data_IF_145803358658
#
_entry.id   IF_145803358658
#
_cell.length_a   1.000
_cell.length_b   1.000
_cell.length_c   1.000
_cell.angle_alpha   90.00
_cell.angle_beta   90.00
_cell.angle_gamma   90.00
#
_symmetry.space_group_name_H-M   'P 1'
#
loop_
_entity.id
_entity.type
_entity.pdbx_description
1 polymer ?
#
# COMPACT_ATOMS: atom_id res chain seq x y z
N UNK A 1 -17.29 21.39 97.32
CA UNK A 1 -16.96 23.50 96.87
C UNK A 1 -15.64 23.11 96.39
N UNK A 2 -15.46 23.32 95.47
CA UNK A 2 -14.94 23.88 94.32
C UNK A 2 -15.33 23.33 92.96
N UNK A 3 -15.22 24.66 91.59
CA UNK A 3 -15.60 24.27 90.23
C UNK A 3 -14.26 24.43 89.88
N UNK A 4 -14.00 23.46 88.99
CA UNK A 4 -12.66 23.71 87.83
C UNK A 4 -13.48 23.44 86.79
N UNK A 5 -13.17 25.28 86.15
CA UNK A 5 -13.48 24.94 84.55
C UNK A 5 -12.43 24.52 84.22
N UNK A 6 -13.16 23.44 82.84
CA UNK A 6 -12.01 23.04 81.49
C UNK A 6 -11.63 23.83 80.70
N UNK A 7 -11.40 24.53 80.30
CA UNK A 7 -11.22 25.49 79.00
C UNK A 7 -10.60 24.59 77.59
N UNK A 8 -11.35 23.85 76.78
CA UNK A 8 -10.65 23.03 75.78
C UNK A 8 -10.40 23.69 74.70
N UNK A 9 -9.18 24.14 74.24
CA UNK A 9 -8.23 24.94 73.05
C UNK A 9 -8.77 24.03 71.97
N UNK A 10 -9.73 24.47 71.22
CA UNK A 10 -9.56 23.63 69.57
C UNK A 10 -8.47 24.28 68.84
N UNK A 11 -7.78 23.73 68.10
CA UNK A 11 -6.51 24.00 67.75
C UNK A 11 -7.46 23.53 66.42
N UNK A 12 -7.47 24.76 64.92
CA UNK A 12 -8.05 24.48 63.70
C UNK A 12 -6.81 24.29 62.97
N UNK A 13 -6.47 23.14 62.33
CA UNK A 13 -5.46 22.94 61.32
C UNK A 13 -5.88 23.10 60.18
N UNK A 14 -5.12 24.35 59.54
CA UNK A 14 -5.71 24.46 58.30
C UNK A 14 -4.72 23.38 57.44
N UNK A 15 -5.25 22.41 56.61
CA UNK A 15 -4.70 21.63 55.61
C UNK A 15 -4.80 22.85 54.07
N UNK A 16 -3.46 23.08 54.17
CA UNK A 16 -3.45 24.00 52.64
C UNK A 16 -3.35 22.33 51.58
N UNK A 17 -4.43 22.15 51.16
CA UNK A 17 -4.31 21.41 49.73
C UNK A 17 -3.50 22.30 48.61
N UNK A 18 -2.39 22.04 48.80
CA UNK A 18 -1.27 22.92 47.11
C UNK A 18 -1.72 21.76 45.96
N UNK A 19 -2.72 22.45 45.29
CA UNK A 19 -3.01 21.75 43.53
C UNK A 19 -1.81 21.97 43.10
N UNK A 20 -0.61 21.02 43.00
CA UNK A 20 0.25 20.88 41.56
C UNK A 20 -0.60 20.72 40.74
N UNK A 21 -1.02 22.08 39.99
CA UNK A 21 -1.07 22.01 38.44
C UNK A 21 0.15 21.51 37.63
N UNK A 22 0.03 20.48 37.49
CA UNK A 22 1.14 20.02 36.02
C UNK A 22 1.07 20.14 35.05
N UNK A 23 0.90 21.49 35.01
CA UNK A 23 0.97 21.59 33.34
C UNK A 23 1.48 21.16 32.18
N UNK A 24 1.46 20.28 31.84
CA UNK A 24 1.48 19.31 30.70
C UNK A 24 2.30 19.93 29.61
N UNK A 25 3.66 19.79 29.84
CA UNK A 25 4.79 20.53 28.84
C UNK A 25 3.86 19.90 27.68
N UNK A 26 2.89 20.73 26.80
CA UNK A 26 2.87 20.34 25.12
C UNK A 26 4.42 19.72 24.58
N UNK A 27 4.26 18.82 24.26
CA UNK A 27 5.98 18.39 23.33
C UNK A 27 5.55 19.42 22.66
N UNK A 28 6.65 19.85 21.82
CA UNK A 28 6.30 20.31 19.70
C UNK A 28 6.10 19.48 19.25
N UNK A 29 5.10 20.27 18.56
CA UNK A 29 4.73 19.32 17.34
C UNK A 29 5.64 18.52 16.03
N UNK A 30 5.31 17.35 15.96
CA UNK A 30 6.26 16.54 15.17
C UNK A 30 5.96 16.95 13.92
N UNK A 31 7.22 17.45 13.29
CA UNK A 31 7.51 17.98 11.75
C UNK A 31 7.69 16.66 10.93
N UNK A 32 6.09 16.28 9.86
CA UNK A 32 6.32 15.37 9.21
C UNK A 32 6.19 15.57 7.85
N UNK A 33 7.28 14.94 6.76
CA UNK A 33 7.22 15.41 5.03
C UNK A 33 7.03 14.18 4.63
N UNK A 34 6.16 14.28 3.46
CA UNK A 34 5.90 13.28 2.49
C UNK A 34 6.86 13.91 1.22
N UNK A 35 6.90 12.56 0.60
CA UNK A 35 7.72 12.68 -0.83
C UNK A 35 7.14 11.73 -1.74
N UNK A 36 6.28 12.43 -2.64
CA UNK A 36 5.32 11.44 -3.55
C UNK A 36 6.04 11.82 -5.43
N UNK A 37 5.67 10.72 -5.82
CA UNK A 37 6.37 10.40 -7.45
C UNK A 37 5.28 10.69 -8.32
N UNK A 38 4.14 11.07 -7.99
CA UNK A 38 3.20 11.79 -8.89
C UNK A 38 2.48 12.52 -7.96
N UNK A 39 1.28 13.55 -8.42
CA UNK A 39 -0.11 14.41 -8.02
C UNK A 39 -0.61 14.01 -7.32
N UNK A 40 -1.16 14.18 -6.06
CA UNK A 40 -2.03 13.83 -5.06
C UNK A 40 -3.81 14.07 -5.80
N UNK A 41 -3.83 14.17 -7.07
CA UNK A 41 -4.63 13.84 -7.54
C UNK A 41 -5.04 12.85 -8.41
N UNK A 42 -3.47 11.84 -9.16
CA UNK A 42 -2.86 10.51 -9.93
C UNK A 42 -4.33 9.78 -9.54
N UNK A 43 -4.84 9.79 -8.34
CA UNK A 43 -6.75 8.32 -8.11
C UNK A 43 -5.99 7.05 -7.43
N UNK A 44 -4.40 7.31 -7.92
CA UNK A 44 -3.68 5.87 -7.85
C UNK A 44 -3.22 5.79 -6.49
N UNK A 45 -1.38 5.62 -6.53
CA UNK A 45 -0.92 5.53 -5.38
C UNK A 45 -0.48 6.58 -4.57
N UNK A 46 -0.22 8.09 -5.10
CA UNK A 46 -0.06 8.84 -4.50
C UNK A 46 -1.33 9.27 -3.65
N UNK A 47 -2.47 9.64 -4.48
CA UNK A 47 -3.64 9.74 -3.83
C UNK A 47 -4.04 8.90 -2.75
N UNK A 48 -3.76 7.51 -2.39
CA UNK A 48 -3.86 6.83 -1.24
C UNK A 48 -3.14 7.45 -0.43
N UNK A 49 -1.62 7.92 -0.64
CA UNK A 49 -0.93 8.01 0.48
C UNK A 49 -1.02 9.62 0.91
N UNK A 50 -1.66 10.22 0.01
CA UNK A 50 -2.10 11.96 0.38
C UNK A 50 -3.38 11.72 1.32
N UNK A 51 -4.36 10.64 0.88
CA UNK A 51 -5.49 10.43 1.47
C UNK A 51 -5.11 9.71 2.99
N UNK A 52 -4.06 8.84 3.61
CA UNK A 52 -3.21 8.29 4.45
C UNK A 52 -3.10 9.50 5.58
N UNK A 53 -2.32 10.40 4.62
CA UNK A 53 -1.94 11.65 5.09
C UNK A 53 -2.78 12.61 5.50
N UNK A 54 -4.08 12.72 5.31
CA UNK A 54 -5.04 13.15 5.61
C UNK A 54 -6.02 12.56 6.83
N UNK A 55 -6.01 11.42 6.62
CA UNK A 55 -6.11 10.29 8.10
C UNK A 55 -4.91 10.89 9.57
N UNK A 56 -3.72 11.14 8.92
CA UNK A 56 -2.96 11.34 10.09
C UNK A 56 -3.22 12.77 10.24
N UNK A 57 -3.51 13.42 10.08
CA UNK A 57 -3.67 14.92 10.56
C UNK A 57 -4.95 14.62 11.03
N UNK A 58 -6.28 13.98 10.71
CA UNK A 58 -7.67 13.89 11.74
C UNK A 58 -7.02 13.49 12.87
N UNK A 59 -6.14 12.35 12.84
CA UNK A 59 -6.13 11.32 13.95
C UNK A 59 -5.10 11.96 15.06
N UNK A 60 -4.34 12.43 14.68
CA UNK A 60 -2.94 13.63 15.55
C UNK A 60 -3.47 14.94 15.76
N UNK A 61 -3.88 15.18 14.74
CA UNK A 61 -4.31 16.95 15.16
C UNK A 61 -3.17 17.90 15.32
N UNK A 62 -3.17 19.04 16.02
CA UNK A 62 -2.13 19.91 16.37
C UNK A 62 -0.85 19.19 16.79
N UNK A 63 -0.20 18.03 17.15
CA UNK A 63 0.81 17.13 17.53
C UNK A 63 1.40 17.26 15.91
N UNK A 64 1.16 17.26 15.02
CA UNK A 64 1.26 17.23 13.77
C UNK A 64 1.66 18.05 12.68
N UNK A 65 2.71 18.71 12.41
CA UNK A 65 2.74 19.34 11.21
C UNK A 65 3.06 18.84 9.95
N UNK A 66 2.81 18.78 8.78
CA UNK A 66 3.00 17.59 7.49
C UNK A 66 3.28 18.86 6.49
N UNK A 67 4.45 18.32 6.00
CA UNK A 67 4.97 19.30 4.83
C UNK A 67 4.52 18.00 3.49
N UNK A 68 3.92 18.37 2.00
CA UNK A 68 3.99 16.98 1.13
C UNK A 68 4.68 18.11 0.08
N UNK A 69 5.43 17.22 -0.77
CA UNK A 69 5.92 17.64 -2.23
C UNK A 69 5.84 16.34 -3.15
N UNK A 70 5.12 16.95 -4.00
CA UNK A 70 4.41 16.24 -5.41
C UNK A 70 5.35 16.31 -6.65
N UNK A 71 5.43 15.12 -7.16
CA UNK A 71 5.47 15.08 -8.64
C UNK A 71 7.47 15.00 -8.22
N UNK A 72 7.84 14.40 -7.50
CA UNK A 72 9.49 14.43 -7.50
C UNK A 72 9.70 13.43 -8.22
N UNK A 73 10.59 13.57 -9.70
CA UNK A 73 11.31 12.41 -9.90
C UNK A 73 12.29 11.27 -9.60
N UNK A 74 12.69 10.29 -9.80
CA UNK A 74 13.16 9.09 -8.89
C UNK A 74 14.80 9.38 -9.85
N UNK A 75 15.51 10.33 -9.66
CA UNK A 75 16.46 10.73 -9.58
C UNK A 75 17.29 11.54 -9.16
N UNK A 76 18.37 12.85 -9.56
CA UNK A 76 18.90 13.32 -8.39
C UNK A 76 18.36 14.22 -7.76
N UNK A 77 17.33 14.71 -8.32
CA UNK A 77 15.79 15.96 -7.92
C UNK A 77 15.44 15.25 -6.27
N UNK A 78 15.00 14.25 -6.32
CA UNK A 78 14.99 13.22 -4.95
C UNK A 78 15.56 13.10 -4.07
N UNK A 79 16.98 13.01 -4.39
CA UNK A 79 18.34 13.36 -3.37
C UNK A 79 17.94 15.13 -2.09
N UNK A 80 17.99 15.75 -3.64
CA UNK A 80 18.01 17.03 -3.25
C UNK A 80 16.89 17.64 -2.47
N UNK A 81 15.71 17.19 -2.78
CA UNK A 81 14.48 17.40 -1.85
C UNK A 81 14.48 16.75 -0.47
N UNK A 82 14.93 15.55 -0.68
CA UNK A 82 14.79 14.38 0.83
C UNK A 82 16.05 15.42 1.84
N UNK A 83 16.66 16.10 0.94
CA UNK A 83 17.73 16.42 1.73
C UNK A 83 17.26 17.91 2.02
N UNK A 84 16.61 18.65 1.50
CA UNK A 84 16.05 20.12 1.87
C UNK A 84 15.21 19.70 3.27
N UNK A 85 14.15 18.71 3.15
CA UNK A 85 13.51 18.18 4.01
C UNK A 85 14.21 17.64 5.25
N UNK A 86 15.27 16.78 5.31
CA UNK A 86 15.83 16.62 6.17
C UNK A 86 16.55 17.80 7.36
N UNK A 87 16.80 18.84 6.70
CA UNK A 87 17.26 20.03 7.59
C UNK A 87 16.17 20.99 8.36
N UNK A 88 14.38 20.45 8.25
CA UNK A 88 12.85 20.85 9.26
C UNK A 88 12.74 20.29 9.45
N UNK A 89 12.92 18.89 9.60
CA UNK A 89 11.46 17.75 9.73
C UNK A 89 11.98 16.86 10.76
N UNK A 90 11.53 16.34 11.26
CA UNK A 90 11.39 15.17 12.17
C UNK A 90 11.33 13.54 11.66
N UNK A 91 10.85 13.70 11.00
CA UNK A 91 10.25 11.98 9.93
C UNK A 91 10.17 12.59 8.45
N UNK A 92 10.40 11.82 7.94
CA UNK A 92 10.29 11.83 6.04
C UNK A 92 9.81 10.26 5.61
N UNK A 93 8.73 10.30 5.25
CA UNK A 93 8.22 9.21 4.12
C UNK A 93 8.41 9.41 2.38
N UNK A 94 8.95 8.79 2.30
CA UNK A 94 9.58 8.26 0.90
C UNK A 94 8.76 7.67 0.23
N UNK A 95 7.90 8.15 -0.57
CA UNK A 95 7.01 7.04 -1.01
C UNK A 95 7.02 5.93 -2.54
N UNK A 96 8.12 6.34 -3.35
CA UNK A 96 8.29 5.52 -4.33
C UNK A 96 10.01 4.75 -4.18
N UNK A 97 9.62 3.73 -5.32
CA UNK A 97 10.70 2.57 -5.26
C UNK A 97 11.77 3.05 -5.15
N UNK A 98 11.97 4.11 -6.40
CA UNK A 98 13.63 4.93 -6.77
C UNK A 98 13.78 5.89 -5.94
N UNK A 99 13.45 5.84 -4.95
CA UNK A 99 14.02 7.04 -3.64
C UNK A 99 14.22 6.11 -3.20
N UNK A 100 14.84 4.78 -2.79
CA UNK A 100 15.47 3.96 -2.01
C UNK A 100 16.42 4.12 -1.70
N UNK A 101 17.75 4.42 -2.69
CA UNK A 101 19.12 5.08 -2.38
C UNK A 101 19.03 6.24 -2.55
N UNK A 102 18.63 7.26 -3.04
CA UNK A 102 18.37 8.81 -2.00
C UNK A 102 18.27 8.89 -0.61
N UNK A 103 16.84 8.04 -0.42
CA UNK A 103 16.75 7.65 1.16
C UNK A 103 17.55 7.08 2.02
N UNK A 104 18.31 6.58 1.70
CA UNK A 104 19.56 6.08 2.37
C UNK A 104 20.89 6.65 2.56
N UNK A 105 21.23 7.42 1.32
CA UNK A 105 22.28 7.99 1.33
C UNK A 105 21.93 9.67 2.69
N UNK A 106 20.49 9.79 2.18
CA UNK A 106 20.20 11.39 2.70
C UNK A 106 20.31 10.54 4.60
N UNK A 107 19.37 9.69 5.13
CA UNK A 107 19.63 9.12 6.15
C UNK A 107 20.75 9.36 7.08
N UNK A 108 22.11 8.30 6.35
CA UNK A 108 23.00 8.73 6.79
C UNK A 108 23.90 10.29 7.25
N UNK A 109 23.20 10.90 6.73
CA UNK A 109 24.08 12.44 6.60
C UNK A 109 22.86 12.82 8.22
N UNK A 110 22.26 12.51 8.42
CA UNK A 110 20.98 13.24 9.08
C UNK A 110 20.62 12.25 10.07
N UNK A 111 21.13 11.68 10.87
CA UNK A 111 21.02 10.75 11.60
C UNK A 111 19.79 10.72 12.75
N UNK A 112 19.47 12.16 13.25
CA UNK A 112 18.74 12.57 14.30
C UNK A 112 17.30 12.42 13.39
N UNK A 113 17.04 12.37 12.39
CA UNK A 113 15.75 12.50 11.08
C UNK A 113 15.28 10.89 10.80
N UNK A 114 14.07 10.69 11.04
CA UNK A 114 13.59 9.64 11.09
C UNK A 114 13.06 8.90 9.98
N UNK A 115 13.24 8.34 9.13
CA UNK A 115 12.86 8.13 7.33
C UNK A 115 12.36 7.10 7.47
N UNK A 116 11.45 6.34 6.42
CA UNK A 116 10.21 5.61 6.50
C UNK A 116 10.34 5.69 4.89
N UNK A 117 10.40 4.55 4.62
CA UNK A 117 10.51 4.11 3.26
C UNK A 117 9.66 3.15 1.75
N UNK A 118 8.88 3.58 1.33
CA UNK A 118 7.95 2.17 0.88
C UNK A 118 8.55 1.31 -0.23
N UNK A 119 8.23 0.21 -0.10
CA UNK A 119 8.48 -0.64 -1.07
C UNK A 119 9.92 -1.07 -0.95
N UNK A 120 11.28 -0.34 -0.21
CA UNK A 120 11.99 -0.43 -0.35
C UNK A 120 12.93 -1.70 0.61
N UNK A 121 13.77 -2.16 0.36
CA UNK A 121 14.90 -3.00 1.52
C UNK A 121 15.94 -2.80 2.22
N UNK A 122 16.36 -1.59 1.77
CA UNK A 122 17.33 -0.63 2.88
C UNK A 122 17.22 -0.37 3.92
N UNK A 123 17.70 -0.48 5.03
CA UNK A 123 17.39 -0.09 6.17
C UNK A 123 18.44 0.96 6.74
N UNK A 124 18.71 0.99 7.86
CA UNK A 124 19.87 1.53 8.78
C UNK A 124 18.94 1.96 9.80
N UNK A 125 19.90 2.94 11.43
CA UNK A 125 19.13 2.80 12.89
C UNK A 125 18.27 3.73 12.79
N UNK A 126 17.88 4.66 11.46
CA UNK A 126 17.43 5.85 11.40
C UNK A 126 16.13 5.99 10.27
N UNK A 127 16.29 4.57 9.44
CA UNK A 127 15.85 4.35 8.15
C UNK A 127 14.89 2.69 8.36
N UNK A 128 13.20 3.50 8.20
CA UNK A 128 12.59 2.12 8.09
C UNK A 128 12.30 1.80 6.59
N UNK A 129 11.61 0.58 6.83
CA UNK A 129 10.96 0.16 5.08
C UNK A 129 9.72 -0.22 5.83
N UNK A 130 8.68 -0.22 4.60
CA UNK A 130 7.33 -0.74 5.27
C UNK A 130 6.89 -1.01 3.39
N UNK A 131 6.27 -1.67 3.51
CA UNK A 131 5.16 -2.52 2.12
C UNK A 131 4.21 -3.08 2.83
N UNK A 132 2.67 -3.08 1.94
CA UNK A 132 1.41 -3.59 1.52
C UNK A 132 2.12 -4.74 0.63
N UNK A 133 1.66 -6.06 1.15
CA UNK A 133 1.32 -7.60 0.63
C UNK A 133 -0.04 -7.26 -0.67
N UNK A 134 0.28 -6.14 -1.80
CA UNK A 134 -0.26 -6.22 -2.72
C UNK A 134 -1.02 -7.64 -3.33
N UNK A 135 0.02 -8.57 -3.54
CA UNK A 135 -0.19 -10.20 -4.04
C UNK A 135 -1.58 -10.51 -3.75
N UNK A 136 -1.70 -10.49 -2.25
CA UNK A 136 -2.91 -11.05 -1.62
C UNK A 136 -4.41 -10.29 -1.85
N UNK A 137 -4.42 -9.23 -2.35
CA UNK A 137 -5.71 -8.63 -3.28
C UNK A 137 -5.70 -8.88 -4.32
N UNK A 138 -4.34 -8.98 -5.32
CA UNK A 138 -4.40 -9.32 -6.24
C UNK A 138 -4.86 -10.65 -6.86
N UNK A 139 -4.32 -11.78 -6.12
CA UNK A 139 -5.16 -13.34 -5.88
C UNK A 139 -6.95 -12.89 -6.17
N UNK A 140 -7.52 -11.87 -4.90
CA UNK A 140 -8.73 -12.13 -5.35
C UNK A 140 -9.38 -11.58 -6.03
N UNK A 141 -8.70 -10.97 -7.06
CA UNK A 141 -8.90 -9.79 -8.27
C UNK A 141 -8.94 -11.14 -9.23
N UNK A 142 -7.57 -11.57 -9.27
CA UNK A 142 -7.40 -13.11 -10.06
C UNK A 142 -9.15 -13.92 -10.72
N UNK A 143 -9.17 -14.50 -9.22
CA UNK A 143 -10.39 -15.07 -9.37
C UNK A 143 -11.76 -14.03 -9.78
N UNK A 144 -12.21 -12.80 -9.13
CA UNK A 144 -13.05 -12.15 -9.87
C UNK A 144 -12.76 -12.32 -11.57
N UNK A 145 -11.45 -12.31 -12.04
CA UNK A 145 -11.47 -11.82 -13.69
C UNK A 145 -11.85 -13.08 -14.21
N UNK A 146 -11.10 -14.33 -13.50
CA UNK A 146 -11.69 -15.53 -14.06
C UNK A 146 -13.18 -16.18 -14.50
N UNK A 147 -13.63 -15.68 -12.98
CA UNK A 147 -14.68 -15.89 -12.94
C UNK A 147 -15.61 -15.45 -13.85
N UNK A 148 -15.44 -13.67 -14.08
CA UNK A 148 -15.90 -12.75 -15.04
C UNK A 148 -15.35 -12.52 -16.97
N UNK A 149 -14.15 -13.23 -17.29
CA UNK A 149 -13.81 -13.02 -18.69
C UNK A 149 -14.53 -13.97 -19.28
N UNK A 150 -14.84 -13.86 -20.77
CA UNK A 150 -15.89 -14.20 -21.68
C UNK A 150 -14.43 -15.13 -23.04
N UNK A 151 -13.39 -14.00 -23.25
CA UNK A 151 -12.64 -14.20 -24.06
C UNK A 151 -11.56 -15.24 -23.27
N UNK A 152 -10.86 -15.59 -21.85
CA UNK A 152 -10.32 -15.76 -21.25
C UNK A 152 -8.82 -15.40 -21.36
N UNK A 153 -8.86 -13.70 -22.08
CA UNK A 153 -7.52 -13.04 -22.28
C UNK A 153 -7.71 -12.31 -20.88
N UNK A 154 -7.01 -11.86 -20.30
CA UNK A 154 -6.74 -10.80 -19.26
C UNK A 154 -5.55 -9.76 -19.81
N UNK A 155 -5.88 -8.35 -19.75
CA UNK A 155 -4.14 -7.60 -19.75
C UNK A 155 -3.89 -6.94 -18.21
N UNK A 156 -2.60 -7.18 -18.75
CA UNK A 156 -1.79 -6.59 -17.80
C UNK A 156 -1.08 -5.24 -18.06
N UNK A 157 -0.81 -3.70 -17.52
CA UNK A 157 -0.31 -2.59 -17.82
C UNK A 157 0.68 -2.69 -16.59
N UNK A 158 1.94 -3.05 -17.04
CA UNK A 158 2.84 -2.79 -15.79
C UNK A 158 3.83 -1.90 -15.77
N UNK A 159 4.06 -0.93 -14.80
CA UNK A 159 4.81 0.07 -14.99
C UNK A 159 6.39 -0.23 -14.97
N UNK A 160 6.86 -0.93 -13.77
CA UNK A 160 8.51 -0.94 -14.35
C UNK A 160 8.18 -2.88 -13.52
N UNK A 161 9.13 -3.11 -14.50
CA UNK A 161 9.25 -4.77 -13.49
C UNK A 161 10.38 -4.99 -12.57
N UNK A 162 9.91 -4.70 -11.81
CA UNK A 162 10.09 -4.64 -9.80
C UNK A 162 9.68 -5.98 -8.97
N UNK A 163 10.32 -6.34 -8.42
CA UNK A 163 9.48 -7.91 -7.70
C UNK A 163 7.89 -7.06 -7.09
N UNK A 164 7.96 -6.51 -6.56
CA UNK A 164 6.60 -5.78 -6.52
C UNK A 164 5.44 -6.08 -7.51
N UNK A 165 5.21 -5.83 -8.73
CA UNK A 165 5.02 -5.82 -9.92
C UNK A 165 5.03 -6.59 -10.24
N UNK A 166 5.82 -7.70 -10.22
CA UNK A 166 6.09 -9.17 -11.00
C UNK A 166 5.32 -10.14 -9.95
N UNK A 167 5.65 -10.06 -8.99
CA UNK A 167 4.72 -11.12 -7.87
C UNK A 167 3.07 -10.92 -8.05
N UNK A 168 2.81 -9.70 -8.15
CA UNK A 168 1.12 -9.18 -8.40
C UNK A 168 0.70 -9.44 -9.65
N UNK A 169 1.43 -9.80 -10.96
CA UNK A 169 1.11 -10.32 -11.72
C UNK A 169 0.76 -11.73 -11.75
N UNK A 170 1.61 -12.28 -11.06
CA UNK A 170 1.75 -14.15 -10.90
C UNK A 170 0.61 -14.36 -9.98
N UNK A 171 0.59 -13.54 -8.91
CA UNK A 171 -0.53 -13.66 -7.93
C UNK A 171 -2.30 -13.43 -8.86
N UNK A 172 -2.16 -12.32 -9.55
CA UNK A 172 -3.12 -12.62 -10.26
C UNK A 172 -3.90 -13.77 -10.99
N UNK A 173 -3.17 -14.06 -11.54
CA UNK A 173 -2.91 -14.80 -12.77
C UNK A 173 -3.12 -16.91 -11.99
N UNK A 174 -2.26 -16.81 -10.92
CA UNK A 174 -2.94 -17.65 -10.06
C UNK A 174 -4.22 -17.85 -9.72
N UNK A 175 -4.28 -16.19 -9.35
CA UNK A 175 -6.33 -16.13 -8.65
C UNK A 175 -7.47 -16.92 -9.41
N UNK A 176 -6.99 -16.24 -11.00
CA UNK A 176 -7.36 -16.33 -12.07
C UNK A 176 -7.70 -17.66 -12.49
N UNK A 177 -6.40 -18.43 -12.82
CA UNK A 177 -6.40 -19.92 -13.24
C UNK A 177 -6.79 -20.48 -11.81
N UNK A 178 -7.14 -20.45 -10.72
CA UNK A 178 -7.70 -21.29 -9.74
C UNK A 178 -8.97 -21.20 -10.16
N UNK A 179 -10.01 -20.62 -10.89
CA UNK A 179 -11.07 -20.56 -11.23
C UNK A 179 -11.61 -20.74 -13.07
N UNK A 180 -10.93 -20.42 -13.55
CA UNK A 180 -10.75 -20.68 -14.81
C UNK A 180 -9.07 -21.36 -14.83
N UNK A 181 -9.40 -22.47 -16.04
CA UNK A 181 -7.98 -23.35 -16.30
C UNK A 181 -7.68 -22.54 -17.43
N UNK A 182 -8.34 -22.02 -18.35
CA UNK A 182 -8.15 -21.70 -19.81
C UNK A 182 -7.63 -19.79 -20.13
N UNK A 183 -7.36 -19.27 -18.66
CA UNK A 183 -7.30 -18.23 -18.78
C UNK A 183 -5.36 -17.66 -19.19
N UNK A 184 -5.54 -16.46 -20.07
CA UNK A 184 -4.53 -16.21 -20.44
C UNK A 184 -4.41 -14.72 -19.68
N UNK A 185 -2.46 -14.61 -19.37
CA UNK A 185 -2.25 -12.96 -19.57
C UNK A 185 -1.25 -12.65 -20.25
N UNK A 186 -1.63 -11.02 -20.96
CA UNK A 186 -1.26 -10.65 -21.52
C UNK A 186 -0.62 -9.37 -21.27
N UNK A 187 0.68 -9.05 -21.10
CA UNK A 187 0.98 -8.12 -20.40
C UNK A 187 1.91 -6.94 -21.48
N UNK A 188 1.35 -5.33 -20.96
CA UNK A 188 2.44 -4.81 -21.57
C UNK A 188 3.09 -3.65 -20.75
N UNK A 189 4.38 -3.29 -20.65
CA UNK A 189 5.08 -2.79 -19.87
C UNK A 189 5.26 -1.26 -20.58
N UNK A 190 5.08 -0.30 -19.60
CA UNK A 190 5.19 1.57 -20.08
C UNK A 190 5.81 2.09 -19.69
N UNK A 191 6.95 1.46 -18.58
CA UNK A 191 8.11 2.17 -18.25
C UNK A 191 7.89 3.45 -17.53
N UNK A 192 6.79 3.75 -16.95
CA UNK A 192 6.36 4.81 -16.17
C UNK A 192 5.31 4.44 -15.15
N UNK A 193 5.16 5.15 -13.92
CA UNK A 193 4.02 5.28 -12.44
C UNK A 193 2.98 5.85 -12.99
N UNK A 194 2.88 7.00 -13.41
CA UNK A 194 1.93 7.44 -13.89
C UNK A 194 1.91 8.17 -15.22
N UNK A 195 1.42 8.47 -16.32
CA UNK A 195 1.15 8.67 -17.79
C UNK A 195 -0.22 8.59 -18.39
N UNK A 196 -1.28 8.90 -18.09
CA UNK A 196 -2.78 8.70 -18.23
C UNK A 196 -2.60 8.45 -20.39
N UNK A 197 -1.77 9.27 -21.00
CA UNK A 197 -1.63 8.61 -22.21
C UNK A 197 -1.09 7.26 -22.53
N UNK A 198 -0.26 6.74 -22.01
CA UNK A 198 0.63 5.43 -22.43
C UNK A 198 -0.15 4.26 -21.26
N UNK A 199 -0.70 4.71 -20.36
CA UNK A 199 -1.86 4.20 -19.96
C UNK A 199 -3.14 3.28 -20.65
N UNK A 200 -3.76 4.61 -21.41
CA UNK A 200 -4.76 4.62 -22.66
C UNK A 200 -4.34 4.08 -23.62
N UNK A 201 -3.56 3.53 -24.28
CA UNK A 201 -2.90 3.26 -25.29
C UNK A 201 -2.32 1.76 -24.70
N UNK A 202 -2.00 1.64 -23.82
CA UNK A 202 -1.44 -0.13 -22.95
C UNK A 202 -2.72 -0.61 -23.36
N UNK A 203 -4.17 -0.15 -22.24
CA UNK A 203 -5.01 -0.64 -22.54
C UNK A 203 -5.72 -0.98 -23.66
N UNK A 204 -5.95 0.06 -24.54
CA UNK A 204 -6.01 -0.25 -26.12
C UNK A 204 -5.43 -1.47 -26.80
N UNK A 205 -4.07 -1.60 -26.75
CA UNK A 205 -3.29 -2.71 -27.19
C UNK A 205 -3.56 -4.01 -26.73
N UNK A 206 -4.25 -4.12 -25.46
CA UNK A 206 -4.58 -5.16 -24.89
C UNK A 206 -5.52 -5.70 -25.20
N UNK A 207 -7.12 -4.85 -25.06
CA UNK A 207 -8.16 -4.91 -25.91
C UNK A 207 -7.72 -5.32 -27.38
N UNK A 208 -7.12 -4.78 -28.14
CA UNK A 208 -6.90 -5.27 -29.54
C UNK A 208 -6.13 -6.67 -29.65
N UNK A 209 -5.59 -7.11 -28.71
CA UNK A 209 -4.98 -9.04 -28.39
C UNK A 209 -6.08 -9.64 -27.72
N UNK A 210 -7.66 -9.26 -26.81
CA UNK A 210 -8.47 -9.81 -26.99
C UNK A 210 -9.05 -9.76 -25.68
N UNK A 211 -8.10 -8.55 -25.33
CA UNK A 211 -8.32 -8.81 -23.17
C UNK A 211 -9.46 -7.78 -23.02
N UNK A 212 -10.59 -8.72 -22.23
CA UNK A 212 -11.70 -8.27 -21.63
C UNK A 212 -11.91 -8.00 -20.14
N UNK A 213 -10.72 -8.36 -19.66
CA UNK A 213 -10.62 -8.00 -18.12
C UNK A 213 -8.81 -7.56 -17.76
N UNK A 214 -9.15 -5.97 -17.81
CA UNK A 214 -7.67 -5.20 -17.37
C UNK A 214 -7.48 -5.17 -16.44
N UNK A 215 -6.18 -5.65 -15.72
CA UNK A 215 -5.11 -5.20 -14.79
C UNK A 215 -4.60 -4.16 -14.76
N UNK A 216 -4.05 -3.08 -13.79
CA UNK A 216 -2.73 -2.01 -13.84
C UNK A 216 -2.19 -2.06 -12.70
N UNK A 217 -0.84 -1.35 -12.91
CA UNK A 217 -0.18 -1.31 -11.97
C UNK A 217 0.64 0.24 -12.55
N UNK A 218 0.06 1.03 -12.71
CA UNK A 218 0.05 2.00 -12.48
C UNK A 218 -1.03 3.09 -11.92
N UNK A 219 -0.74 4.27 -12.08
CA UNK A 219 -1.74 4.90 -11.07
C UNK A 219 -2.98 5.90 -11.45
N UNK A 220 -2.97 6.20 -12.96
CA UNK A 220 -4.27 7.06 -13.72
C UNK A 220 -5.28 5.97 -13.28
N UNK A 221 -6.51 7.11 -13.97
CA UNK A 221 -7.83 6.09 -14.36
C UNK A 221 -7.90 5.88 -15.78
N UNK A 222 -6.99 6.49 -16.46
CA UNK A 222 -7.08 6.09 -17.93
C UNK A 222 -7.60 4.76 -18.65
N UNK A 223 -7.40 3.48 -17.57
CA UNK A 223 -7.33 2.32 -17.68
C UNK A 223 -8.70 1.88 -17.51
N UNK A 224 -9.48 2.26 -16.15
CA UNK A 224 -10.54 2.16 -16.35
C UNK A 224 -11.45 2.96 -17.28
N UNK A 225 -11.12 4.31 -17.47
CA UNK A 225 -12.41 4.70 -18.47
C UNK A 225 -11.85 3.90 -19.78
N UNK A 226 -10.98 3.65 -20.39
CA UNK A 226 -11.22 2.86 -21.51
C UNK A 226 -11.54 1.50 -21.26
N UNK A 227 -11.71 0.71 -20.08
CA UNK A 227 -12.61 -0.44 -20.26
C UNK A 227 -13.99 0.11 -19.86
N UNK A 228 -14.13 0.71 -19.42
CA UNK A 228 -15.56 1.41 -19.51
C UNK A 228 -16.15 1.53 -20.69
N UNK A 229 -15.38 2.96 -21.73
CA UNK A 229 -16.10 2.87 -23.05
C UNK A 229 -16.06 1.84 -23.99
N UNK A 230 -15.11 0.82 -23.49
CA UNK A 230 -14.88 -0.52 -24.43
C UNK A 230 -15.80 -1.57 -24.08
N UNK A 231 -16.48 -1.34 -22.94
CA UNK A 231 -17.36 -2.75 -22.44
C UNK A 231 -17.11 -3.49 -21.90
N UNK A 232 -15.75 -3.71 -21.38
CA UNK A 232 -15.28 -4.75 -20.33
C UNK A 232 -14.62 -4.28 -19.40
N UNK A 233 -14.41 -5.06 -18.32
CA UNK A 233 -13.79 -5.24 -16.76
C UNK A 233 -12.71 -4.21 -16.76
N UNK A 234 -12.43 -4.35 -15.35
CA UNK A 234 -11.29 -3.93 -15.04
C UNK A 234 -11.16 -3.11 -13.40
N UNK A 235 -9.86 -2.77 -13.05
CA UNK A 235 -9.94 -2.96 -11.51
C UNK A 235 -9.31 -1.79 -11.07
N UNK A 236 -9.90 -1.47 -10.23
CA UNK A 236 -8.81 -0.11 -9.20
C UNK A 236 -7.88 -0.26 -8.95
N UNK A 237 -7.11 0.76 -9.12
CA UNK A 237 -5.44 0.66 -8.63
C UNK A 237 -5.43 1.64 -7.03
N UNK A 238 -4.52 0.57 -6.21
CA UNK A 238 -4.36 2.02 -4.93
C UNK A 238 -6.17 2.54 -4.45
N UNK A 239 -7.05 2.69 -5.06
CA UNK A 239 -8.14 3.14 -4.57
C UNK A 239 -9.29 2.99 -5.07
N UNK A 240 -10.79 3.17 -5.13
CA UNK A 240 -11.78 3.00 -5.91
C UNK A 240 -12.40 4.10 -6.74
N UNK A 241 -11.76 3.45 -7.96
CA UNK A 241 -12.01 4.01 -9.38
C UNK A 241 -13.34 4.24 -9.77
N UNK A 242 -14.09 3.38 -8.96
CA UNK A 242 -15.99 3.23 -9.96
C UNK A 242 -16.25 4.86 -10.31
N UNK A 243 -15.42 5.71 -10.42
CA UNK A 243 -16.10 6.82 -10.79
C UNK A 243 -16.40 7.30 -12.24
N UNK A 244 -14.73 6.63 -12.49
CA UNK A 244 -14.19 6.83 -14.16
C UNK A 244 -14.98 5.07 -14.86
N UNK A 245 -15.00 4.44 -14.62
CA UNK A 245 -16.01 2.91 -15.11
C UNK A 245 -17.11 2.36 -14.30
N UNK A 246 -18.30 3.01 -13.39
CA UNK A 246 -19.18 2.22 -13.23
C UNK A 246 -19.78 1.05 -13.35
N UNK A 247 -19.20 0.97 -14.53
CA UNK A 247 -20.14 -0.71 -14.94
C UNK A 247 -18.69 -1.30 -15.14
N UNK A 248 -17.40 -0.83 -15.45
CA UNK A 248 -16.62 -1.61 -15.87
C UNK A 248 -15.58 -1.86 -14.57
N UNK A 249 -15.72 -0.90 -13.41
CA UNK A 249 -14.86 -1.70 -11.99
C UNK A 249 -15.75 -3.07 -11.57
N UNK A 250 -15.22 -3.88 -11.66
CA UNK A 250 -15.45 -5.25 -10.83
C UNK A 250 -15.25 -5.17 -9.48
N UNK A 251 -13.81 -4.69 -8.68
CA UNK A 251 -13.62 -4.64 -7.69
C UNK A 251 -12.17 -3.37 -7.66
N UNK A 252 -11.43 -3.32 -6.55
CA UNK A 252 -10.18 -3.15 -6.96
C UNK A 252 -9.62 -2.99 -5.60
N UNK A 253 -8.15 -2.80 -5.12
CA UNK A 253 -6.98 -2.71 -4.16
C UNK A 253 -7.49 -1.47 -3.81
N UNK A 254 -7.35 -1.15 -2.22
CA UNK A 254 -7.41 -0.01 -1.61
C UNK A 254 -6.30 -0.08 -0.31
N UNK A 255 -5.54 1.03 -0.71
CA UNK A 255 -4.53 0.97 -0.07
C UNK A 255 -4.66 1.96 0.99
N UNK A 256 -4.26 1.39 2.45
CA UNK A 256 -5.21 1.72 3.93
C UNK A 256 -3.66 2.33 4.40
N UNK A 257 -2.20 2.91 4.07
CA UNK A 257 -1.62 3.88 4.70
C UNK A 257 -2.16 4.23 6.09
N UNK A 258 -3.06 4.85 6.24
CA UNK A 258 -3.07 6.10 7.44
C UNK A 258 -3.01 5.21 8.74
N UNK A 259 -3.01 4.38 9.04
CA UNK A 259 -3.06 3.79 10.42
C UNK A 259 -1.23 3.54 10.32
N UNK A 260 -0.81 3.26 9.97
CA UNK A 260 0.89 2.88 9.53
C UNK A 260 1.32 4.44 10.22
N UNK A 261 0.84 5.29 9.45
CA UNK A 261 1.50 6.60 9.39
C UNK A 261 1.74 7.19 10.90
N UNK A 262 0.23 7.19 10.95
CA UNK A 262 -0.46 7.22 12.78
C UNK A 262 1.00 6.45 13.79
N UNK A 263 0.86 5.48 13.74
CA UNK A 263 1.55 5.22 14.65
C UNK A 263 3.05 5.43 14.70
N UNK A 264 3.85 5.64 13.23
CA UNK A 264 5.00 6.02 13.03
C UNK A 264 5.18 7.74 13.47
N UNK A 265 3.96 8.30 13.12
CA UNK A 265 4.60 9.56 14.11
C UNK A 265 3.91 9.44 15.58
N UNK A 266 3.30 9.20 16.10
CA UNK A 266 3.16 8.75 17.11
C UNK A 266 4.51 8.45 17.97
N UNK A 267 4.86 6.87 17.64
CA UNK A 267 6.33 6.63 17.68
C UNK A 267 7.02 7.86 18.14
N UNK A 268 7.28 9.13 17.42
CA UNK A 268 8.19 9.68 17.68
C UNK A 268 8.08 10.60 18.22
N UNK A 269 6.62 11.51 18.28
CA UNK A 269 5.93 12.20 19.68
C UNK A 269 5.81 11.27 21.10
N UNK A 270 6.26 10.20 21.39
CA UNK A 270 6.24 9.26 22.15
C UNK A 270 8.36 9.23 22.84
N UNK A 271 8.86 9.19 21.68
CA UNK A 271 10.34 9.23 21.83
C UNK A 271 10.50 7.48 21.71
N UNK A 272 9.48 6.58 21.06
CA UNK A 272 9.60 4.91 21.25
C UNK A 272 10.60 4.41 19.68
N UNK A 273 10.06 5.71 18.92
CA UNK A 273 10.43 5.05 17.47
C UNK A 273 11.75 4.45 17.11
N UNK A 274 11.71 3.37 16.56
CA UNK A 274 13.07 2.40 15.66
C UNK A 274 12.20 2.03 14.49
N UNK A 275 13.82 1.41 14.10
CA UNK A 275 13.76 1.35 12.90
C UNK A 275 13.36 0.17 12.23
N UNK A 276 12.34 -0.80 11.46
CA UNK A 276 11.52 -1.37 11.50
C UNK A 276 11.77 -2.06 9.56
N UNK A 277 11.08 -3.20 9.51
CA UNK A 277 10.73 -3.48 8.48
C UNK A 277 9.61 -4.12 8.20
N UNK A 278 8.27 -3.49 8.09
CA UNK A 278 6.76 -3.49 8.22
C UNK A 278 6.27 -3.84 7.18
N UNK A 279 5.26 -4.85 7.05
CA UNK A 279 5.04 -5.71 6.06
C UNK A 279 3.55 -6.57 6.61
N UNK A 280 2.32 -5.64 6.06
CA UNK A 280 1.35 -5.35 6.26
C UNK A 280 0.09 -6.03 4.74
N UNK A 281 -0.82 -7.07 5.10
CA UNK A 281 -1.41 -7.55 4.18
C UNK A 281 -3.29 -7.11 4.34
N UNK A 282 -4.16 -8.08 3.83
CA UNK A 282 -5.56 -7.73 3.94
C UNK A 282 -5.99 -8.48 5.22
N UNK A 283 -5.05 -9.33 6.25
CA UNK A 283 -5.32 -9.42 7.64
C UNK A 283 -5.10 -7.90 8.54
N UNK A 284 -3.78 -7.35 7.91
CA UNK A 284 -3.34 -5.99 9.14
C UNK A 284 -4.45 -4.89 8.16
N UNK A 285 -5.06 -5.35 7.68
CA UNK A 285 -5.75 -4.22 6.98
C UNK A 285 -5.35 -3.06 6.00
N UNK A 286 -4.29 -3.36 5.43
CA UNK A 286 -3.54 -2.16 4.80
C UNK A 286 -4.12 -2.44 3.18
N UNK A 287 -4.01 -3.74 2.90
CA UNK A 287 -5.05 -3.94 1.60
C UNK A 287 -6.36 -4.40 1.71
N UNK A 288 -6.74 -3.54 1.49
CA UNK A 288 -8.82 -3.26 1.84
C UNK A 288 -9.11 -3.27 -0.31
N UNK A 289 -10.79 -3.84 0.38
CA UNK A 289 -11.30 -4.28 -1.22
C UNK A 289 -12.16 -2.88 -1.47
N UNK A 290 -12.10 -2.30 -3.01
CA UNK A 290 -13.11 -1.74 -3.14
C UNK A 290 -14.44 -2.19 -3.19
N UNK A 291 -15.95 -1.70 -2.98
CA UNK A 291 -17.21 -2.64 -3.34
C UNK A 291 -17.40 -3.31 -4.53
N UNK A 292 -17.44 -4.17 -4.30
CA UNK A 292 -17.64 -5.40 -6.05
C UNK A 292 -18.94 -5.14 -6.46
N UNK A 293 -19.16 -5.23 -7.75
CA UNK A 293 -19.75 -4.70 -8.93
C UNK A 293 -21.02 -5.87 -8.71
N UNK A 294 -22.14 -5.06 -8.38
CA UNK A 294 -23.41 -5.52 -8.19
C UNK A 294 -23.79 -6.82 -9.57
N UNK A 295 -23.23 -6.55 -10.49
CA UNK A 295 -23.52 -7.33 -12.07
C UNK A 295 -22.35 -8.67 -11.99
N UNK A 296 -21.98 -8.48 -10.81
CA UNK A 296 -20.71 -9.94 -10.37
C UNK A 296 -21.66 -11.00 -9.97
N UNK A 297 -22.16 -12.43 -10.86
CA UNK A 297 -22.81 -13.37 -10.23
C UNK A 297 -22.20 -14.26 -8.90
N UNK A 298 -23.25 -14.68 -8.12
CA UNK A 298 -23.23 -15.06 -6.93
C UNK A 298 -22.29 -15.94 -6.73
N UNK A 299 -22.09 -16.61 -7.22
CA UNK A 299 -20.87 -17.65 -7.17
C UNK A 299 -19.40 -16.80 -7.14
N UNK A 300 -19.21 -16.58 -8.40
CA UNK A 300 -18.10 -15.75 -8.50
C UNK A 300 -17.80 -14.74 -7.65
N UNK A 301 -18.84 -13.57 -6.76
CA UNK A 301 -18.83 -12.83 -6.07
C UNK A 301 -18.06 -13.67 -4.57
N UNK A 302 -18.98 -15.13 -4.38
CA UNK A 302 -18.87 -16.23 -3.15
C UNK A 302 -17.44 -16.35 -3.01
N UNK A 303 -17.13 -17.14 -4.26
CA UNK A 303 -15.55 -17.36 -4.57
C UNK A 303 -14.24 -16.49 -3.76
N UNK A 304 -14.53 -15.29 -4.75
CA UNK A 304 -13.97 -14.13 -4.13
C UNK A 304 -13.81 -13.82 -2.49
N UNK A 305 -15.20 -13.81 -2.12
CA UNK A 305 -15.28 -13.43 -1.05
C UNK A 305 -14.60 -14.22 0.14
N UNK A 306 -15.29 -15.44 0.08
CA UNK A 306 -14.02 -16.64 0.57
C UNK A 306 -13.01 -16.51 0.23
N UNK A 307 -11.83 -16.24 -0.45
CA UNK A 307 -10.67 -16.18 -0.79
C UNK A 307 -10.38 -15.13 0.38
N UNK A 308 -10.86 -13.74 0.26
CA UNK A 308 -10.29 -12.94 1.26
C UNK A 308 -10.02 -13.19 2.66
N UNK A 309 -11.13 -13.77 2.97
CA UNK A 309 -11.70 -14.75 4.75
C UNK A 309 -10.27 -15.77 4.81
N UNK A 310 -10.31 -16.17 3.71
CA UNK A 310 -8.91 -17.30 3.96
C UNK A 310 -7.70 -16.73 3.65
N UNK A 311 -7.21 -16.03 3.54
CA UNK A 311 -6.23 -15.23 3.40
C UNK A 311 -6.02 -14.59 4.48
N UNK A 312 -7.30 -13.73 5.10
CA UNK A 312 -7.08 -12.96 6.34
C UNK A 312 -6.85 -13.94 7.20
N UNK A 313 -7.27 -15.03 7.75
CA UNK A 313 -7.22 -16.21 8.85
C UNK A 313 -6.11 -16.66 8.14
N UNK A 314 -5.45 -17.08 7.05
CA UNK A 314 -4.14 -17.62 7.33
C UNK A 314 -4.50 -18.86 6.20
N UNK A 315 -5.83 -19.33 6.22
CA UNK A 315 -6.15 -21.00 6.25
C UNK A 315 -5.22 -20.68 4.26
N UNK A 316 -5.21 -19.61 3.43
CA UNK A 316 -4.50 -19.88 2.30
C UNK A 316 -3.81 -19.06 2.25
N UNK A 317 -2.53 -19.33 1.00
CA UNK A 317 -1.66 -18.25 0.59
C UNK A 317 -1.20 -18.16 -0.68
N UNK A 318 -1.43 -17.14 -1.34
CA UNK A 318 -1.78 -17.12 -2.54
C UNK A 318 -0.51 -17.66 -3.54
N UNK A 319 0.64 -17.83 -3.02
CA UNK A 319 1.99 -19.04 -3.26
C UNK A 319 1.89 -19.83 -2.56
N UNK A 320 1.09 -21.19 -3.09
CA UNK A 320 0.91 -22.23 -2.46
C UNK A 320 1.22 -23.31 -3.42
N UNK A 321 1.83 -23.90 -3.42
CA UNK A 321 2.35 -25.00 -4.53
C UNK A 321 1.54 -26.03 -4.34
N UNK A 322 1.29 -27.05 -5.49
CA UNK A 322 2.40 -26.72 -6.81
C UNK A 322 2.39 -25.78 -7.79
N UNK A 323 4.04 -24.78 -7.39
CA UNK A 323 3.48 -24.09 -8.68
C UNK A 323 5.22 -24.16 -9.26
N UNK A 324 4.89 -24.09 -10.78
CA UNK A 324 6.48 -24.23 -11.86
C UNK A 324 6.84 -22.50 -12.11
N UNK A 325 7.66 -22.06 -12.25
CA UNK A 325 8.32 -20.87 -13.10
C UNK A 325 7.64 -21.39 -14.62
N UNK A 326 7.96 -20.25 -15.34
CA UNK A 326 7.57 -20.10 -16.93
C UNK A 326 8.08 -20.89 -17.48
N UNK A 327 9.51 -21.31 -17.39
CA UNK A 327 10.46 -22.13 -17.97
C UNK A 327 9.95 -23.82 -17.57
N UNK A 328 9.19 -23.83 -17.20
CA UNK A 328 8.33 -24.98 -16.13
C UNK A 328 9.66 -25.83 -14.83
N UNK A 329 10.21 -25.22 -14.67
CA UNK A 329 10.84 -25.17 -13.20
C UNK A 329 10.51 -25.40 -12.68
N UNK A 330 10.28 -26.35 -11.14
CA UNK A 330 9.09 -26.40 -10.21
C UNK A 330 10.17 -25.56 -9.53
N UNK A 331 9.07 -24.54 -8.64
CA UNK A 331 9.54 -23.60 -7.90
C UNK A 331 8.90 -23.94 -6.46
N UNK A 332 7.80 -24.22 -6.06
CA UNK A 332 7.03 -24.56 -4.85
C UNK A 332 6.24 -26.32 -5.36
N UNK A 333 6.42 -27.17 -4.07
CA UNK A 333 5.98 -28.32 -3.90
C UNK A 333 4.62 -28.03 -3.43
N UNK A 334 4.24 -29.28 -3.72
CA UNK A 334 2.79 -29.30 -3.14
C UNK A 334 2.34 -28.84 -1.54
N UNK A 335 1.50 -27.86 -1.44
CA UNK A 335 1.55 -27.37 0.14
C UNK A 335 2.56 -26.78 0.23
N UNK A 336 3.91 -26.51 0.15
CA UNK A 336 4.87 -25.62 0.19
C UNK A 336 4.35 -24.10 0.19
N UNK A 337 4.63 -23.02 0.98
CA UNK A 337 4.21 -21.40 0.21
C UNK A 337 5.82 -20.86 0.09
N UNK A 338 5.41 -20.27 -0.46
CA UNK A 338 6.69 -19.25 -0.92
C UNK A 338 7.03 -18.13 0.55
N UNK A 339 8.25 -18.16 0.64
CA UNK A 339 8.74 -17.46 1.97
C UNK A 339 8.63 -16.02 1.42
N UNK A 340 8.56 -14.64 2.42
CA UNK A 340 8.81 -13.30 2.29
C UNK A 340 10.30 -13.03 1.46
N UNK A 341 11.30 -13.78 1.67
CA UNK A 341 12.26 -13.02 0.57
C UNK A 341 12.45 -13.48 -0.39
N UNK A 342 11.89 -14.67 -0.88
CA UNK A 342 11.46 -15.25 -2.09
C UNK A 342 10.50 -14.03 -3.00
N UNK A 343 9.74 -13.68 -2.35
CA UNK A 343 8.80 -13.30 -2.71
C UNK A 343 9.37 -11.36 -3.07
N UNK A 344 10.03 -10.78 -2.18
CA UNK A 344 10.72 -9.92 -2.12
C UNK A 344 11.52 -9.39 -3.45
N UNK A 345 12.33 -10.96 -3.94
CA UNK A 345 13.34 -11.03 -4.90
C UNK A 345 12.86 -11.74 -5.94
N UNK A 346 11.44 -11.57 -6.15
CA UNK A 346 10.98 -12.23 -7.36
C UNK A 346 10.79 -11.45 -8.86
N UNK A 347 11.79 -12.50 -9.74
CA UNK A 347 12.22 -12.32 -11.14
C UNK A 347 12.21 -13.12 -12.25
N UNK A 348 10.31 -13.27 -11.94
CA UNK A 348 10.15 -14.73 -13.11
C UNK A 348 8.79 -14.55 -13.02
N UNK A 349 8.31 -14.73 -14.05
CA UNK A 349 6.48 -15.35 -13.98
C UNK A 349 6.39 -17.05 -14.09
N UNK A 350 5.74 -17.14 -13.57
CA UNK A 350 4.85 -18.87 -13.07
C UNK A 350 4.28 -18.93 -14.34
N UNK A 351 4.19 -20.18 -14.50
CA UNK A 351 3.77 -21.32 -16.04
C UNK A 351 2.41 -20.79 -16.48
N UNK A 352 2.49 -20.71 -17.48
CA UNK A 352 1.30 -20.28 -18.26
C UNK A 352 0.98 -19.25 -18.29
N UNK A 353 2.04 -18.29 -18.06
CA UNK A 353 1.86 -16.71 -18.50
C UNK A 353 3.09 -16.76 -19.73
N UNK A 354 2.44 -16.44 -21.14
CA UNK A 354 3.29 -16.60 -22.23
C UNK A 354 4.18 -15.22 -22.48
N UNK A 355 3.69 -14.17 -21.43
CA UNK A 355 4.54 -13.19 -22.02
C UNK A 355 5.73 -12.61 -21.77
N UNK A 356 6.65 -12.21 -22.77
CA UNK A 356 8.44 -12.58 -22.70
C UNK A 356 8.37 -11.33 -21.21
N UNK A 357 9.61 -12.33 -20.34
CA UNK A 357 9.87 -11.28 -19.54
C UNK A 357 10.80 -10.28 -19.30
N UNK A 358 10.79 -9.34 -19.02
CA UNK A 358 11.57 -8.21 -19.49
C UNK A 358 12.65 -8.18 -19.15
N UNK A 359 13.70 -8.10 -19.49
CA UNK A 359 15.27 -7.69 -19.35
C UNK A 359 15.90 -6.67 -18.85
#
# INVERSE_FOLDING_TARGET
MSNRRFSSFLKLSVLCVVLAFTGGVSADPVKAAFVYIGPTGDHGWTYAHHRAVNHLKEVVGDDVIVTEVESVAENSDSERVITSLARKNDIIFTTSFGYMNPTAKVAKRYPDVKFEHATGYIRGDNLSTYQAKFYEGRHVMGKLAGGMTKSNVMGWIGSFPIPEVIRDINSAYLGAKSVNPDVEMKIVWINTWFDPGKEADAANALIAQGADVLFQHTDSSAAMTIAEENGIYSFGQASNMREWGPNAQLSGIVNNWGPYYVERVQAVLDGTWTSTDTLGGVKEGWVKFAPMNNNIPFDVRNAASKAIIDIMTGATHPFTGPINKQDGTPWLAEGETATIDELMGMQFYVEGIDSQFPN
#
